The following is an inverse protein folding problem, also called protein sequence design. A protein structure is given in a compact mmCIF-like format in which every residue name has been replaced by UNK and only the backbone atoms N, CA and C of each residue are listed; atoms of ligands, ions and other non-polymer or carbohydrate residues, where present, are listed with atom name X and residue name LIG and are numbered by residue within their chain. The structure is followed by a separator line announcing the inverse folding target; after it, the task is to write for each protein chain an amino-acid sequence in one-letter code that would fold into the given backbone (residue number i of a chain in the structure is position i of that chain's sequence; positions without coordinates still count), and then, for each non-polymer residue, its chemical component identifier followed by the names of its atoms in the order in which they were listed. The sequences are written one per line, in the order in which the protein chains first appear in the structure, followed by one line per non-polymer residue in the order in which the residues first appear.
data_IF_961473685510
#
_entry.id   IF_961473685510
#
_cell.length_a   1.000
_cell.length_b   1.000
_cell.length_c   1.000
_cell.angle_alpha   90.00
_cell.angle_beta   90.00
_cell.angle_gamma   90.00
#
_symmetry.space_group_name_H-M   'P 1'
#
loop_
_entity.id
_entity.type
_entity.pdbx_description
1 polymer ?
#
# COMPACT_ATOMS: atom_id res chain seq x y z
N UNK A 1 15.92 5.15 -10.97
CA UNK A 1 16.71 5.57 -10.60
C UNK A 1 17.82 4.17 -10.37
N UNK A 2 18.87 4.63 -10.67
CA UNK A 2 19.97 3.39 -10.85
C UNK A 2 19.78 2.89 -8.99
N UNK A 3 19.48 1.83 -9.10
CA UNK A 3 20.08 1.11 -7.96
C UNK A 3 21.88 0.70 -7.19
N UNK A 4 22.14 1.88 -7.92
CA UNK A 4 24.13 2.13 -7.78
C UNK A 4 23.84 2.88 -6.95
N UNK A 5 24.91 2.25 -5.94
CA UNK A 5 26.09 3.42 -5.20
C UNK A 5 26.56 4.33 -5.83
N UNK A 6 26.38 5.89 -4.84
CA UNK A 6 26.59 6.67 -5.13
C UNK A 6 28.35 6.49 -4.58
N UNK A 7 29.57 7.28 -5.37
CA UNK A 7 30.69 7.25 -4.75
C UNK A 7 30.74 7.60 -3.74
N UNK A 8 31.84 6.88 -2.36
CA UNK A 8 32.14 7.61 -1.38
C UNK A 8 32.74 9.18 -1.94
N UNK A 9 32.12 9.72 -1.78
CA UNK A 9 32.65 11.35 -1.69
C UNK A 9 33.50 11.79 -0.43
N UNK A 10 34.48 11.01 -0.09
CA UNK A 10 35.57 11.61 1.33
C UNK A 10 35.26 13.32 0.76
N UNK A 11 34.88 14.04 1.76
CA UNK A 11 34.81 15.27 2.05
C UNK A 11 37.08 16.14 2.30
N UNK A 12 36.69 16.90 1.51
CA UNK A 12 38.34 17.37 1.69
C UNK A 12 38.30 17.62 3.42
N UNK A 13 39.87 17.07 3.76
CA UNK A 13 40.33 17.40 5.16
C UNK A 13 40.30 19.03 5.22
N UNK A 14 39.55 19.06 5.99
CA UNK A 14 39.37 21.01 6.72
C UNK A 14 40.10 20.65 7.83
N UNK A 15 40.91 20.79 7.92
CA UNK A 15 41.85 20.47 9.57
C UNK A 15 41.10 21.16 10.58
N UNK A 16 40.14 20.79 10.70
CA UNK A 16 39.47 21.66 12.02
C UNK A 16 39.09 20.67 12.80
N UNK A 17 39.61 20.96 14.22
CA UNK A 17 39.54 19.30 15.51
C UNK A 17 37.96 19.56 15.72
N UNK A 18 36.95 19.44 14.89
CA UNK A 18 35.69 18.63 15.35
C UNK A 18 35.18 17.18 15.38
N UNK A 19 34.98 16.56 15.47
CA UNK A 19 34.45 14.70 16.04
C UNK A 19 33.95 14.95 14.27
N UNK A 20 34.21 14.15 13.63
CA UNK A 20 33.45 13.48 12.56
C UNK A 20 32.58 13.23 12.62
N UNK A 21 31.27 13.86 12.13
CA UNK A 21 30.10 14.11 12.00
C UNK A 21 30.04 12.24 11.15
N UNK A 22 29.32 11.23 12.02
CA UNK A 22 29.50 9.78 10.85
C UNK A 22 28.84 9.92 10.07
N UNK A 23 29.26 10.08 8.70
CA UNK A 23 28.56 8.98 7.21
C UNK A 23 27.03 8.75 7.54
N UNK A 24 26.07 9.32 6.86
CA UNK A 24 25.45 7.65 7.18
C UNK A 24 25.80 6.83 6.29
N UNK A 25 25.71 5.16 7.05
CA UNK A 25 26.23 4.30 5.82
C UNK A 25 25.55 3.81 4.78
N UNK A 26 25.55 4.63 3.90
CA UNK A 26 25.15 4.05 2.24
C UNK A 26 25.25 2.75 1.88
N UNK A 27 23.81 1.93 2.46
CA UNK A 27 23.94 0.76 1.94
C UNK A 27 22.89 0.70 1.20
N UNK A 28 23.00 -0.35 -0.15
CA UNK A 28 22.41 -0.90 -0.96
C UNK A 28 20.84 -1.15 -0.93
N UNK A 29 19.95 -0.62 -1.72
CA UNK A 29 18.19 -0.98 -2.16
C UNK A 29 18.29 -2.29 -2.57
N UNK A 30 17.72 -3.38 -1.60
CA UNK A 30 17.71 -4.94 -2.03
C UNK A 30 15.71 -4.51 -2.58
N UNK A 31 15.92 -5.39 -3.77
CA UNK A 31 14.66 -5.60 -4.62
C UNK A 31 14.18 -7.51 -4.22
N UNK A 32 12.93 -7.35 -4.02
CA UNK A 32 12.43 -8.76 -3.86
C UNK A 32 11.37 -9.06 -4.82
N UNK A 33 11.03 -9.76 -5.52
CA UNK A 33 9.56 -9.98 -6.59
C UNK A 33 8.65 -11.28 -5.27
N UNK A 34 8.22 -11.62 -5.21
CA UNK A 34 7.11 -12.63 -4.76
C UNK A 34 6.01 -13.06 -5.55
N UNK A 35 6.29 -14.39 -6.09
CA UNK A 35 5.28 -14.49 -6.96
C UNK A 35 4.00 -14.87 -6.54
N UNK A 36 2.60 -15.29 -7.59
CA UNK A 36 1.49 -15.43 -7.11
C UNK A 36 1.82 -16.71 -6.18
N UNK A 37 2.61 -17.51 -5.86
CA UNK A 37 2.74 -19.03 -5.01
C UNK A 37 2.60 -18.38 -3.81
N UNK A 38 3.53 -17.20 -3.49
CA UNK A 38 4.35 -16.82 -2.18
C UNK A 38 5.36 -17.13 -2.53
N UNK A 39 6.22 -17.77 -3.57
CA UNK A 39 7.76 -17.85 -3.14
C UNK A 39 8.47 -16.66 -3.96
N UNK A 40 9.27 -16.14 -2.64
CA UNK A 40 10.53 -14.74 -2.90
C UNK A 40 11.41 -15.21 -3.74
N UNK A 41 11.72 -14.14 -4.50
CA UNK A 41 12.59 -14.24 -5.93
C UNK A 41 13.40 -12.98 -5.14
N UNK A 42 14.75 -13.02 -4.49
CA UNK A 42 15.56 -11.93 -4.63
C UNK A 42 16.50 -11.24 -5.55
N UNK A 43 16.01 -10.62 -6.17
CA UNK A 43 16.31 -9.34 -7.59
C UNK A 43 17.72 -8.92 -7.39
N UNK A 44 18.13 -8.62 -6.67
CA UNK A 44 19.74 -8.17 -6.22
C UNK A 44 20.63 -8.92 -5.49
N UNK A 45 20.36 -10.51 -5.34
CA UNK A 45 20.85 -11.24 -4.64
C UNK A 45 21.71 -11.97 -5.56
N UNK A 46 23.70 -11.17 -5.78
CA UNK A 46 23.94 -12.45 -7.11
C UNK A 46 24.63 -13.51 -6.81
N UNK A 47 24.29 -13.63 -5.50
CA UNK A 47 24.23 -15.45 -5.08
C UNK A 47 23.47 -16.74 -5.99
N UNK A 48 21.79 -15.77 -6.02
CA UNK A 48 20.80 -16.27 -6.37
C UNK A 48 21.18 -17.09 -8.02
N UNK A 49 21.95 -16.81 -8.87
CA UNK A 49 22.48 -17.17 -9.87
C UNK A 49 21.40 -16.36 -11.07
N UNK A 50 21.28 -15.13 -10.73
CA UNK A 50 20.48 -13.73 -11.71
C UNK A 50 20.65 -12.87 -10.42
N UNK A 51 20.43 -11.52 -10.98
CA UNK A 51 20.55 -10.42 -10.41
C UNK A 51 20.23 -9.14 -11.10
N UNK A 52 19.77 -8.08 -10.72
CA UNK A 52 19.30 -6.78 -11.49
C UNK A 52 20.86 -6.35 -12.13
N UNK A 53 20.60 -5.87 -13.47
CA UNK A 53 21.80 -4.98 -14.33
C UNK A 53 21.61 -3.80 -13.48
N UNK A 54 23.22 -2.85 -13.30
CA UNK A 54 23.15 -1.78 -12.89
C UNK A 54 22.14 -0.36 -13.68
N UNK A 55 22.19 -0.56 -14.93
CA UNK A 55 21.69 -0.03 -15.57
C UNK A 55 20.43 -0.17 -15.87
N UNK A 56 18.85 0.27 -16.47
CA UNK A 56 18.12 0.27 -17.19
C UNK A 56 17.06 -0.02 -15.99
N UNK A 57 16.83 -0.29 -14.95
CA UNK A 57 15.99 0.00 -14.37
C UNK A 57 14.86 1.53 -13.90
N UNK A 58 13.23 1.13 -14.88
CA UNK A 58 13.11 2.68 -15.03
C UNK A 58 11.61 2.54 -14.08
N UNK A 59 10.88 3.47 -14.14
CA UNK A 59 9.47 3.52 -13.70
C UNK A 59 9.09 3.27 -11.81
N UNK A 60 10.62 3.03 -11.53
CA UNK A 60 10.32 3.53 -9.83
C UNK A 60 9.68 4.94 -9.48
N UNK A 61 9.97 5.78 -10.26
CA UNK A 61 9.69 7.15 -9.84
C UNK A 61 8.05 8.06 -9.92
N UNK A 62 7.72 8.69 -9.68
CA UNK A 62 6.21 9.52 -9.89
C UNK A 62 5.32 8.54 -10.67
N UNK A 63 4.03 8.04 -10.37
CA UNK A 63 3.06 8.01 -11.36
C UNK A 63 2.87 8.55 -12.44
N UNK A 64 2.57 7.97 -13.89
CA UNK A 64 1.99 8.88 -15.17
C UNK A 64 0.76 9.39 -14.56
N UNK A 65 0.92 10.52 -15.48
CA UNK A 65 -0.69 11.00 -15.09
C UNK A 65 -0.81 11.24 -16.51
N UNK A 66 -2.75 11.19 -16.40
CA UNK A 66 -3.10 12.27 -18.15
C UNK A 66 -3.60 13.21 -17.69
N UNK A 67 -3.66 14.14 -18.34
CA UNK A 67 -3.95 15.60 -18.19
C UNK A 67 -5.21 15.95 -19.18
N UNK A 68 -6.21 16.34 -18.91
CA UNK A 68 -7.42 17.15 -19.13
C UNK A 68 -7.12 18.68 -19.06
N UNK A 69 -6.85 19.49 -20.04
CA UNK A 69 -6.57 20.61 -20.79
C UNK A 69 -7.70 21.28 -21.12
N UNK A 70 -8.24 22.94 -21.13
CA UNK A 70 -8.39 23.57 -21.78
C UNK A 70 -7.72 24.62 -22.41
N UNK A 71 -8.03 24.93 -24.00
CA UNK A 71 -6.98 26.22 -24.32
C UNK A 71 -7.42 27.20 -23.73
N UNK A 72 -6.62 28.18 -23.80
CA UNK A 72 -6.74 29.73 -23.53
C UNK A 72 -6.53 30.43 -24.61
N UNK A 73 -7.62 31.38 -25.09
CA UNK A 73 -7.42 32.61 -26.14
C UNK A 73 -6.22 33.08 -26.14
N UNK A 74 -5.25 33.16 -25.20
CA UNK A 74 -4.20 34.13 -25.14
C UNK A 74 -2.96 33.56 -25.35
N UNK A 75 -2.71 32.10 -25.62
CA UNK A 75 -2.08 30.85 -25.71
C UNK A 75 -1.95 30.11 -24.35
N UNK A 76 -1.30 28.88 -24.39
CA UNK A 76 -1.64 27.90 -23.30
C UNK A 76 -2.69 27.44 -22.73
N UNK A 77 -2.88 26.71 -21.82
CA UNK A 77 -3.60 25.58 -21.76
C UNK A 77 -3.90 25.53 -19.93
N UNK A 78 -5.46 25.72 -19.66
CA UNK A 78 -5.68 25.31 -18.10
C UNK A 78 -6.16 24.14 -17.98
N UNK A 79 -5.58 23.57 -16.73
CA UNK A 79 -5.36 21.76 -16.39
C UNK A 79 -6.82 21.80 -16.00
N UNK A 80 -7.94 21.01 -15.90
CA UNK A 80 -8.97 20.73 -15.68
C UNK A 80 -8.90 19.35 -14.70
N UNK A 81 -8.37 18.22 -14.95
CA UNK A 81 -7.94 17.37 -14.07
C UNK A 81 -6.49 16.04 -14.33
N UNK A 82 -6.10 15.78 -13.66
CA UNK A 82 -4.72 15.04 -13.58
C UNK A 82 -5.23 13.68 -13.52
N UNK A 83 -5.16 12.31 -13.95
CA UNK A 83 -5.63 11.22 -13.94
C UNK A 83 -4.37 10.63 -13.30
N UNK A 84 -4.13 9.82 -12.65
CA UNK A 84 -3.13 8.63 -12.09
C UNK A 84 -3.32 7.41 -13.69
N UNK A 85 -2.55 7.18 -14.00
CA UNK A 85 -2.22 6.16 -15.06
C UNK A 85 -1.49 4.85 -14.40
N UNK A 86 -2.11 3.58 -15.08
CA UNK A 86 -1.11 2.34 -14.72
C UNK A 86 0.21 2.96 -15.34
N UNK A 87 1.17 2.21 -14.31
CA UNK A 87 2.60 2.09 -14.80
C UNK A 87 3.32 1.22 -15.24
N UNK A 88 4.42 0.93 -16.11
CA UNK A 88 5.49 0.17 -16.23
C UNK A 88 6.43 0.11 -15.74
N UNK A 89 7.05 -0.91 -15.15
CA UNK A 89 8.30 -0.75 -14.53
C UNK A 89 9.53 -1.62 -15.12
N UNK A 90 10.66 -1.32 -15.96
CA UNK A 90 11.21 -1.89 -16.33
C UNK A 90 12.56 -2.58 -15.74
N UNK A 91 12.59 -4.00 -15.66
CA UNK A 91 13.70 -4.54 -14.49
C UNK A 91 14.45 -5.49 -15.30
N UNK A 92 15.73 -4.84 -15.59
CA UNK A 92 16.88 -5.68 -16.47
C UNK A 92 17.16 -6.48 -15.64
N UNK A 93 17.29 -7.94 -15.98
CA UNK A 93 18.06 -9.27 -15.09
C UNK A 93 18.89 -9.98 -16.01
N UNK A 94 19.82 -10.17 -15.39
CA UNK A 94 20.57 -11.16 -15.37
C UNK A 94 20.86 -12.23 -15.17
N UNK A 95 20.84 -13.60 -16.05
CA UNK A 95 20.78 -15.01 -15.16
C UNK A 95 22.14 -15.54 -15.98
N UNK A 96 22.39 -16.63 -15.43
CA UNK A 96 23.46 -17.32 -15.05
C UNK A 96 23.64 -18.84 -14.44
N UNK A 97 24.19 -20.01 -14.41
CA UNK A 97 24.76 -20.75 -13.85
C UNK A 97 25.54 -21.78 -14.07
N UNK A 98 26.17 -22.41 -13.81
CA UNK A 98 27.67 -23.24 -13.75
C UNK A 98 27.88 -23.93 -14.71
N UNK A 99 26.43 -24.55 -15.50
CA UNK A 99 25.88 -25.04 -16.67
C UNK A 99 25.08 -24.55 -17.19
N UNK A 100 25.19 -24.82 -18.73
CA UNK A 100 24.09 -24.66 -19.35
C UNK A 100 22.83 -25.21 -19.21
N UNK A 101 22.37 -26.70 -18.71
CA UNK A 101 21.83 -26.85 -17.63
C UNK A 101 20.90 -26.32 -16.70
N UNK A 102 21.79 -25.86 -15.90
CA UNK A 102 21.28 -25.38 -14.58
C UNK A 102 21.06 -23.22 -14.77
N UNK A 103 21.46 -23.00 -16.01
CA UNK A 103 21.31 -21.52 -16.77
C UNK A 103 19.47 -21.72 -17.01
N UNK A 104 19.23 -22.92 -17.80
CA UNK A 104 18.19 -23.04 -18.58
C UNK A 104 17.18 -23.61 -17.55
N UNK A 105 17.24 -24.22 -16.50
CA UNK A 105 16.50 -24.60 -15.02
C UNK A 105 16.26 -23.08 -15.00
N UNK A 106 16.97 -22.44 -14.31
CA UNK A 106 16.87 -21.06 -13.97
C UNK A 106 15.99 -19.58 -14.99
N UNK A 107 16.12 -19.93 -15.99
CA UNK A 107 15.29 -19.08 -16.71
C UNK A 107 13.87 -19.47 -16.90
N UNK A 108 14.33 -20.57 -17.28
CA UNK A 108 12.54 -21.23 -17.20
C UNK A 108 12.10 -21.33 -15.73
N UNK A 109 12.51 -21.01 -14.48
CA UNK A 109 11.65 -21.11 -13.00
C UNK A 109 11.43 -19.77 -12.95
N UNK A 110 12.61 -18.09 -13.42
CA UNK A 110 11.88 -17.12 -14.00
C UNK A 110 11.16 -17.14 -14.29
N UNK A 111 10.62 -17.10 -15.93
CA UNK A 111 10.05 -17.06 -16.70
C UNK A 111 8.72 -17.49 -16.27
N UNK A 112 8.67 -18.81 -16.04
CA UNK A 112 7.09 -19.16 -15.02
C UNK A 112 6.87 -18.30 -13.74
N UNK A 113 7.70 -17.63 -12.82
CA UNK A 113 7.46 -17.10 -12.06
C UNK A 113 6.62 -15.60 -12.20
N UNK A 114 7.26 -15.10 -13.51
CA UNK A 114 6.88 -13.77 -13.65
C UNK A 114 5.38 -14.53 -14.11
N UNK A 115 5.22 -14.52 -15.44
CA UNK A 115 4.18 -15.60 -16.36
C UNK A 115 2.81 -15.96 -15.77
N UNK A 116 3.09 -16.38 -14.37
CA UNK A 116 2.18 -17.02 -13.62
C UNK A 116 1.06 -15.96 -13.02
N UNK A 117 1.32 -14.43 -12.74
CA UNK A 117 0.71 -13.54 -12.95
C UNK A 117 -0.89 -13.21 -14.00
N UNK A 118 -0.11 -13.50 -15.08
CA UNK A 118 -1.17 -13.88 -16.22
C UNK A 118 -2.65 -15.31 -16.05
N UNK A 119 -2.11 -16.01 -15.67
CA UNK A 119 -2.97 -17.13 -14.80
C UNK A 119 -4.44 -17.30 -14.54
N UNK A 120 -5.45 -17.24 -14.74
CA UNK A 120 -6.65 -17.06 -14.18
C UNK A 120 -7.54 -18.26 -12.82
N UNK A 121 -7.43 -17.38 -12.58
CA UNK A 121 -7.83 -18.70 -10.92
C UNK A 121 -9.02 -19.21 -11.26
N UNK A 122 -9.79 -20.27 -10.71
CA UNK A 122 -10.47 -20.63 -10.89
C UNK A 122 -12.09 -19.78 -11.29
N UNK A 123 -11.83 -18.99 -9.73
CA UNK A 123 -12.88 -17.66 -9.96
C UNK A 123 -12.81 -16.77 -11.10
N UNK A 124 -11.90 -16.61 -12.12
CA UNK A 124 -11.74 -15.94 -13.19
C UNK A 124 -10.78 -14.72 -12.76
N UNK A 125 -10.86 -14.46 -11.94
CA UNK A 125 -9.23 -13.46 -11.23
C UNK A 125 -7.97 -14.03 -11.60
N UNK A 126 -7.11 -12.69 -11.23
CA UNK A 126 -5.72 -13.44 -11.93
C UNK A 126 -5.06 -12.60 -9.75
N UNK A 127 -4.30 -13.67 -9.82
CA UNK A 127 -3.23 -13.07 -8.51
C UNK A 127 -1.95 -12.60 -9.16
N UNK A 128 -1.73 -10.94 -8.54
CA UNK A 128 -0.26 -10.49 -9.28
C UNK A 128 0.51 -10.82 -8.72
N UNK A 129 1.87 -10.43 -9.10
CA UNK A 129 3.17 -10.79 -8.73
C UNK A 129 3.10 -9.28 -7.62
N UNK A 130 4.06 -9.12 -6.24
CA UNK A 130 4.60 -8.08 -5.69
C UNK A 130 5.82 -7.94 -5.70
N UNK A 131 6.30 -6.96 -6.00
CA UNK A 131 7.73 -6.20 -5.95
C UNK A 131 7.72 -5.32 -5.38
N UNK A 132 8.67 -5.62 -3.94
CA UNK A 132 9.20 -5.11 -2.93
C UNK A 132 10.65 -4.25 -2.93
N UNK A 133 10.96 -3.29 -2.42
CA UNK A 133 12.07 -2.34 -2.93
C UNK A 133 12.14 -1.64 -1.00
N UNK A 134 13.31 -2.63 -0.63
CA UNK A 134 13.48 -2.39 0.84
C UNK A 134 14.97 -1.37 0.69
N UNK A 135 15.17 -0.79 1.86
CA UNK A 135 16.16 0.77 1.36
C UNK A 135 17.07 0.27 3.47
N UNK A 136 18.06 1.28 2.71
CA UNK A 136 19.23 0.71 4.13
C UNK A 136 18.81 1.41 5.46
N UNK A 137 17.32 2.53 5.28
CA UNK A 137 16.82 3.13 6.69
C UNK A 137 15.53 2.24 7.22
N UNK A 138 15.63 0.85 6.40
CA UNK A 138 14.74 0.05 7.47
C UNK A 138 12.96 0.21 6.33
N UNK A 139 13.24 1.27 5.89
CA UNK A 139 12.01 1.44 4.49
C UNK A 139 11.90 0.78 3.58
N UNK A 140 11.01 -0.15 3.79
CA UNK A 140 10.19 -0.72 2.46
C UNK A 140 8.76 -0.32 1.42
N UNK A 141 8.98 0.06 0.33
CA UNK A 141 7.65 -0.01 -0.29
C UNK A 141 7.61 -1.01 -1.65
N UNK A 142 6.11 -1.76 -1.47
CA UNK A 142 5.97 -2.65 -2.74
C UNK A 142 4.34 -2.26 -3.42
N UNK A 143 4.63 -3.26 -4.27
CA UNK A 143 3.67 -2.67 -5.88
C UNK A 143 3.02 -4.18 -6.04
N UNK A 144 1.82 -3.86 -6.42
CA UNK A 144 1.41 -4.97 -7.49
C UNK A 144 1.87 -5.04 -8.64
N UNK A 145 2.44 -6.38 -9.71
CA UNK A 145 2.83 -5.90 -10.70
C UNK A 145 2.33 -7.46 -11.50
N UNK A 146 1.94 -7.19 -13.12
CA UNK A 146 1.42 -8.32 -13.74
C UNK A 146 2.86 -8.37 -14.79
N UNK A 147 3.58 -9.47 -15.29
CA UNK A 147 4.01 -9.70 -16.43
C UNK A 147 3.64 -9.31 -17.75
N UNK A 148 4.07 -8.34 -18.45
CA UNK A 148 3.87 -8.13 -19.60
C UNK A 148 4.55 -8.52 -21.10
N UNK A 149 6.01 -8.88 -20.70
CA UNK A 149 7.19 -8.80 -21.81
C UNK A 149 8.15 -9.25 -21.26
N UNK A 150 9.77 -9.66 -21.86
CA UNK A 150 10.67 -9.69 -21.64
C UNK A 150 11.77 -11.00 -21.50
N UNK A 151 10.78 -12.23 -21.57
CA UNK A 151 11.31 -13.36 -21.28
C UNK A 151 11.02 -14.89 -22.72
N UNK A 152 10.89 -13.85 -24.06
CA UNK A 152 11.15 -14.17 -25.14
C UNK A 152 12.19 -14.86 -25.75
N UNK A 153 13.44 -14.37 -25.39
CA UNK A 153 14.64 -15.34 -25.52
C UNK A 153 14.73 -14.40 -26.67
N UNK A 154 16.37 -14.35 -26.73
CA UNK A 154 17.18 -14.00 -27.74
C UNK A 154 17.75 -14.55 -29.43
N UNK A 155 17.38 -15.84 -28.49
CA UNK A 155 17.67 -16.98 -29.78
C UNK A 155 19.24 -17.60 -29.64
N UNK A 156 19.88 -16.79 -28.57
CA UNK A 156 21.26 -17.14 -28.06
C UNK A 156 21.46 -18.77 -27.40
N UNK A 157 20.41 -19.45 -26.97
CA UNK A 157 20.30 -20.83 -25.99
C UNK A 157 21.29 -21.82 -27.52
N UNK A 158 21.66 -21.32 -28.13
CA UNK A 158 22.95 -22.35 -28.30
C UNK A 158 23.67 -23.22 -27.35
N UNK A 159 24.13 -24.49 -27.91
CA UNK A 159 25.15 -25.21 -27.39
C UNK A 159 26.41 -24.33 -26.09
N UNK A 160 26.36 -24.23 -25.41
CA UNK A 160 27.19 -23.85 -24.54
C UNK A 160 27.26 -22.49 -23.41
N UNK A 161 26.19 -21.84 -24.06
CA UNK A 161 25.22 -20.48 -23.36
C UNK A 161 25.30 -20.88 -22.04
N UNK A 162 25.46 -20.38 -20.74
CA UNK A 162 25.94 -20.37 -19.05
C UNK A 162 24.83 -19.20 -18.84
N UNK A 163 24.54 -18.42 -20.15
CA UNK A 163 23.78 -17.12 -19.15
C UNK A 163 23.52 -16.03 -20.46
N UNK A 164 22.31 -15.25 -19.82
CA UNK A 164 21.56 -14.43 -20.44
C UNK A 164 21.14 -13.57 -19.49
N UNK A 165 20.84 -12.04 -20.40
CA UNK A 165 19.78 -11.14 -20.15
C UNK A 165 18.29 -10.99 -20.55
N UNK A 166 17.91 -11.06 -19.28
CA UNK A 166 16.58 -10.69 -19.89
C UNK A 166 15.90 -8.73 -19.61
N UNK A 167 15.28 -8.31 -20.12
CA UNK A 167 14.55 -7.20 -19.95
C UNK A 167 13.08 -7.37 -19.57
N UNK A 168 12.63 -7.16 -18.60
CA UNK A 168 11.76 -7.76 -17.90
C UNK A 168 10.80 -6.15 -17.78
N UNK A 169 9.58 -5.96 -18.58
CA UNK A 169 8.17 -5.47 -18.27
C UNK A 169 7.37 -5.86 -17.67
N UNK A 170 7.09 -5.11 -16.37
CA UNK A 170 5.91 -5.00 -15.49
C UNK A 170 5.37 -4.60 -15.55
N UNK A 171 3.38 -4.42 -15.69
CA UNK A 171 2.76 -3.41 -15.57
C UNK A 171 2.02 -3.16 -13.85
N UNK A 172 1.52 -2.42 -13.63
CA UNK A 172 1.30 -2.02 -12.30
C UNK A 172 0.03 -1.69 -13.08
N UNK A 173 -1.31 -1.85 -12.12
CA UNK A 173 -2.61 -1.82 -12.40
C UNK A 173 -3.37 -0.35 -11.40
N UNK A 174 -2.42 -0.28 -10.12
CA UNK A 174 -2.38 0.62 -9.39
C UNK A 174 -1.17 0.96 -9.32
N UNK A 175 -0.69 2.60 -9.74
CA UNK A 175 0.28 3.34 -9.81
C UNK A 175 1.32 3.44 -8.83
N UNK A 176 0.96 3.04 -7.55
CA UNK A 176 1.48 4.08 -6.09
C UNK A 176 2.00 2.33 -5.77
N UNK A 177 2.78 3.29 -4.46
CA UNK A 177 3.60 1.95 -3.72
C UNK A 177 3.44 2.14 -2.41
N UNK A 178 2.97 1.11 -1.59
CA UNK A 178 2.22 0.70 -0.67
C UNK A 178 3.30 0.13 0.29
N UNK A 179 3.54 0.91 1.59
CA UNK A 179 4.16 0.91 2.84
C UNK A 179 3.62 -0.76 3.20
N UNK A 180 4.09 -1.84 3.47
CA UNK A 180 4.15 -2.86 4.09
C UNK A 180 3.50 -3.17 5.12
N UNK A 181 4.27 -2.02 6.36
CA UNK A 181 3.26 -1.72 7.74
C UNK A 181 1.65 -1.12 7.48
N UNK A 182 1.20 -1.42 8.35
CA UNK A 182 -0.34 -1.10 8.44
C UNK A 182 -0.49 -0.50 9.18
N UNK A 183 -1.16 1.15 9.53
CA UNK A 183 -1.41 2.10 10.09
C UNK A 183 -2.25 1.82 11.02
N UNK A 184 -2.56 1.21 12.42
CA UNK A 184 -3.66 1.15 12.96
C UNK A 184 -4.04 1.94 14.04
N UNK A 185 -4.99 2.60 14.07
CA UNK A 185 -5.48 3.85 14.83
C UNK A 185 -6.69 3.36 15.81
N UNK A 186 -6.52 3.02 17.04
CA UNK A 186 -7.59 2.31 17.32
C UNK A 186 -8.32 3.12 18.26
N UNK A 187 -9.61 3.56 18.76
CA UNK A 187 -10.57 3.97 19.63
C UNK A 187 -11.49 3.32 20.31
N UNK A 188 -11.58 3.68 21.37
CA UNK A 188 -12.34 2.49 22.50
C UNK A 188 -13.57 3.34 23.72
N UNK A 189 -14.61 2.69 23.85
CA UNK A 189 -15.33 3.54 24.77
C UNK A 189 -14.79 3.67 26.50
N UNK A 190 -14.23 5.48 26.58
CA UNK A 190 -13.40 5.37 28.08
C UNK A 190 -14.14 5.13 29.20
N UNK A 191 -13.41 4.09 29.73
CA UNK A 191 -13.94 3.63 30.96
C UNK A 191 -13.24 5.19 32.09
N UNK A 192 -14.62 5.54 32.35
CA UNK A 192 -14.21 6.32 33.35
C UNK A 192 -13.51 5.83 34.93
N UNK A 193 -12.37 6.01 34.68
CA UNK A 193 -11.65 5.57 35.70
C UNK A 193 -11.58 7.11 36.31
N UNK A 194 -12.45 6.83 37.81
CA UNK A 194 -12.21 8.01 38.44
C UNK A 194 -11.10 8.00 39.36
N UNK A 195 -9.82 8.65 38.62
CA UNK A 195 -8.91 8.76 39.43
C UNK A 195 -8.86 9.74 41.30
N UNK A 196 -9.65 10.42 40.99
CA UNK A 196 -9.87 11.64 42.45
C UNK A 196 -11.06 11.70 42.06
N UNK A 197 -12.15 11.54 43.09
CA UNK A 197 -13.48 12.26 43.49
C UNK A 197 -13.07 13.12 44.12
N UNK A 198 -13.54 14.84 44.13
CA UNK A 198 -14.35 15.11 42.97
C UNK A 198 -13.68 15.91 41.75
N UNK A 199 -12.62 15.31 41.39
CA UNK A 199 -12.52 16.42 40.23
C UNK A 199 -12.65 15.85 38.89
N UNK A 200 -12.98 16.17 37.73
CA UNK A 200 -12.79 16.00 36.63
C UNK A 200 -12.27 15.36 36.06
N UNK A 201 -12.25 14.26 35.44
CA UNK A 201 -11.53 13.08 34.90
C UNK A 201 -11.29 13.70 33.37
N UNK A 202 -9.20 13.40 33.06
CA UNK A 202 -9.04 13.70 31.82
C UNK A 202 -9.27 12.07 31.31
N UNK A 203 -10.22 12.22 29.93
CA UNK A 203 -9.96 11.27 29.01
C UNK A 203 -9.26 10.95 28.51
N UNK A 204 -8.80 9.49 28.07
CA UNK A 204 -7.87 9.55 27.37
C UNK A 204 -7.74 9.64 25.95
N UNK A 205 -6.84 9.77 25.26
CA UNK A 205 -6.40 10.06 24.05
C UNK A 205 -7.07 8.89 23.42
N UNK A 206 -7.51 7.25 23.93
CA UNK A 206 -7.85 6.94 22.89
C UNK A 206 -9.62 6.58 23.15
N UNK A 207 -10.38 7.81 23.58
CA UNK A 207 -11.72 7.61 23.55
C UNK A 207 -12.55 8.13 22.26
N UNK A 208 -13.66 7.40 21.83
CA UNK A 208 -14.28 7.79 21.02
C UNK A 208 -14.75 9.17 21.03
N UNK A 209 -15.04 9.86 19.60
CA UNK A 209 -14.89 11.33 19.65
C UNK A 209 -14.26 12.15 18.66
N UNK A 210 -13.86 12.90 18.44
CA UNK A 210 -13.31 14.01 17.97
C UNK A 210 -11.67 13.39 17.84
N UNK A 211 -10.44 13.28 16.96
CA UNK A 211 -9.37 12.82 16.68
C UNK A 211 -8.95 12.84 15.27
N UNK A 212 -7.15 13.34 15.77
CA UNK A 212 -6.10 13.23 14.28
C UNK A 212 -6.19 11.71 13.83
N UNK A 213 -6.22 11.89 12.54
CA UNK A 213 -5.40 10.62 11.73
C UNK A 213 -4.47 11.15 10.65
N UNK A 214 -3.39 11.02 10.84
CA UNK A 214 -2.37 11.07 9.70
C UNK A 214 -1.90 10.18 9.02
N UNK A 215 -1.96 10.65 7.86
CA UNK A 215 -1.13 9.42 7.10
C UNK A 215 -0.14 10.00 6.33
N UNK A 216 1.02 9.16 6.32
CA UNK A 216 2.11 9.50 6.31
C UNK A 216 2.52 9.47 4.66
N UNK A 217 2.06 9.34 3.70
CA UNK A 217 1.94 9.06 2.32
C UNK A 217 1.75 10.18 1.70
N UNK A 218 2.32 10.07 0.48
CA UNK A 218 2.13 11.00 -0.49
C UNK A 218 1.12 11.57 -1.39
N UNK A 219 0.17 10.04 -1.04
CA UNK A 219 -1.34 10.11 -1.91
C UNK A 219 -2.52 9.40 -0.63
N UNK A 220 -3.59 10.09 -1.27
CA UNK A 220 -4.96 9.26 -0.53
C UNK A 220 -4.96 8.28 -0.12
N UNK A 221 -5.35 7.62 0.80
CA UNK A 221 -5.19 6.03 1.25
C UNK A 221 -6.53 5.85 1.83
N UNK A 222 -7.68 4.86 1.52
CA UNK A 222 -8.53 4.31 2.06
C UNK A 222 -9.28 3.22 2.84
N UNK A 223 -9.17 3.58 3.97
CA UNK A 223 -9.12 3.31 5.22
C UNK A 223 -10.12 1.56 5.54
N UNK A 224 -9.60 0.64 6.22
CA UNK A 224 -10.55 -0.32 6.56
C UNK A 224 -11.08 0.24 7.94
N UNK A 225 -12.40 -0.09 8.50
CA UNK A 225 -13.10 0.21 9.23
C UNK A 225 -13.30 -1.16 9.80
N UNK A 226 -12.95 -1.08 11.45
CA UNK A 226 -13.54 -2.78 12.08
C UNK A 226 -14.48 -1.93 13.47
N UNK A 227 -15.67 -2.20 13.57
CA UNK A 227 -16.47 -1.84 14.61
C UNK A 227 -16.97 -2.92 15.40
N UNK A 228 -16.23 -2.50 16.68
CA UNK A 228 -16.59 -3.84 17.69
C UNK A 228 -17.79 -2.97 18.73
N UNK A 229 -18.91 -4.14 18.79
CA UNK A 229 -20.08 -3.38 19.41
C UNK A 229 -19.83 -3.50 21.27
N UNK A 230 -20.64 -3.00 21.97
CA UNK A 230 -21.78 -2.77 21.53
C UNK A 230 -22.53 -1.17 21.09
N UNK A 231 -23.15 -1.13 19.94
CA UNK A 231 -23.61 -0.36 19.14
C UNK A 231 -25.16 0.01 18.62
N UNK A 232 -26.00 0.96 18.99
CA UNK A 232 -26.93 1.30 18.04
C UNK A 232 -26.69 1.86 16.92
N UNK A 233 -25.92 3.09 16.79
CA UNK A 233 -26.00 3.39 15.16
C UNK A 233 -24.52 3.84 15.44
N UNK A 234 -23.77 3.87 14.32
CA UNK A 234 -22.27 3.97 14.09
C UNK A 234 -22.27 5.08 12.94
N UNK A 235 -21.68 6.15 13.34
CA UNK A 235 -21.49 7.34 12.53
C UNK A 235 -20.00 7.88 12.57
N UNK A 236 -19.66 7.73 11.26
CA UNK A 236 -17.86 8.55 10.72
C UNK A 236 -18.06 9.66 10.21
N UNK A 237 -17.24 10.45 10.86
CA UNK A 237 -17.33 11.84 9.99
C UNK A 237 -15.76 12.24 9.51
N UNK A 238 -15.57 12.72 8.31
CA UNK A 238 -14.17 13.46 7.96
C UNK A 238 -14.81 15.03 8.02
N UNK A 239 -13.65 15.52 9.08
CA UNK A 239 -14.56 17.27 9.47
C UNK A 239 -13.95 18.05 8.45
N UNK A 240 -12.87 17.55 8.12
CA UNK A 240 -11.93 18.51 7.15
C UNK A 240 -12.50 18.59 5.58
N UNK A 241 -13.52 17.53 5.37
CA UNK A 241 -14.15 17.79 4.12
C UNK A 241 -15.64 17.68 4.72
N UNK A 242 -16.20 17.47 5.17
CA UNK A 242 -17.57 17.09 6.10
C UNK A 242 -18.52 15.99 5.38
N UNK A 243 -17.78 15.12 4.75
CA UNK A 243 -17.71 13.80 4.04
C UNK A 243 -18.41 12.83 5.53
N UNK A 244 -19.80 12.14 5.07
CA UNK A 244 -19.84 11.15 6.92
C UNK A 244 -20.50 10.27 6.45
N UNK A 245 -20.32 9.26 7.01
CA UNK A 245 -21.52 7.73 6.67
C UNK A 245 -21.61 7.40 8.04
N UNK A 246 -23.12 6.72 7.82
CA UNK A 246 -23.78 6.22 9.17
C UNK A 246 -24.04 4.72 8.66
N UNK A 247 -24.01 3.85 9.58
CA UNK A 247 -24.38 2.19 9.62
C UNK A 247 -25.32 2.59 11.01
N UNK A 248 -26.66 1.41 10.49
CA UNK A 248 -27.70 1.23 11.43
C UNK A 248 -27.58 0.20 11.10
N UNK A 249 -27.48 -0.81 12.31
CA UNK A 249 -27.74 -2.49 12.86
C UNK A 249 -29.43 -2.82 12.92
N UNK A 250 -30.10 -2.02 13.18
CA UNK A 250 -31.58 -1.13 13.24
C UNK A 250 -32.31 -1.36 11.83
N UNK A 251 -31.48 -1.08 10.88
CA UNK A 251 -32.36 -0.72 9.44
C UNK A 251 -33.25 -2.02 8.73
N UNK A 252 -34.52 -1.66 8.19
CA UNK A 252 -35.39 -2.22 7.75
C UNK A 252 -34.52 -3.78 6.83
N UNK A 253 -33.85 -3.02 6.39
CA UNK A 253 -33.05 -3.89 5.38
C UNK A 253 -32.47 -5.52 5.84
N UNK A 254 -31.58 -4.61 7.24
CA UNK A 254 -30.44 -5.51 7.65
C UNK A 254 -31.44 -6.62 9.37
N UNK A 255 -31.96 -5.91 9.97
CA UNK A 255 -33.14 -6.49 10.68
C UNK A 255 -32.29 -7.32 11.97
N UNK A 256 -30.99 -6.75 12.10
CA UNK A 256 -30.03 -7.28 13.27
C UNK A 256 -30.48 -7.11 14.77
N UNK A 257 -30.83 -5.90 14.84
CA UNK A 257 -31.24 -5.04 16.11
C UNK A 257 -29.44 -4.13 16.41
N UNK A 258 -29.34 -3.41 17.66
CA UNK A 258 -28.55 -3.20 18.06
C UNK A 258 -27.10 -4.44 18.14
N UNK A 259 -26.06 -3.94 17.34
CA UNK A 259 -24.79 -4.74 17.59
C UNK A 259 -24.32 -5.43 19.19
N UNK A 260 -23.86 -6.22 19.42
CA UNK A 260 -24.13 -6.83 20.67
C UNK A 260 -22.84 -6.29 21.07
N UNK A 261 -21.84 -6.56 22.22
CA UNK A 261 -21.19 -6.71 23.12
C UNK A 261 -19.88 -8.11 22.34
N UNK A 262 -18.85 -7.55 21.71
CA UNK A 262 -18.39 -8.36 21.02
C UNK A 262 -17.99 -9.00 19.40
N UNK A 263 -19.17 -8.23 18.89
CA UNK A 263 -19.81 -8.38 17.47
C UNK A 263 -19.23 -7.47 16.86
N UNK A 264 -18.73 -7.50 15.82
CA UNK A 264 -18.42 -7.06 14.16
C UNK A 264 -18.53 -6.36 12.99
N UNK A 265 -18.62 -5.12 12.84
CA UNK A 265 -18.74 -4.97 11.82
C UNK A 265 -17.28 -4.50 10.71
N UNK A 266 -17.29 -4.69 9.75
CA UNK A 266 -16.18 -4.48 8.44
C UNK A 266 -16.85 -3.49 7.63
N UNK A 267 -15.89 -2.17 7.69
CA UNK A 267 -16.10 -1.59 6.53
C UNK A 267 -15.47 -1.28 5.25
N UNK A 268 -15.44 -1.24 4.46
CA UNK A 268 -13.86 -1.25 3.79
C UNK A 268 -14.83 -0.25 2.79
N UNK A 269 -13.44 0.49 2.10
CA UNK A 269 -13.90 1.89 1.59
C UNK A 269 -13.45 2.13 -0.44
N UNK A 270 -13.09 1.14 -0.21
CA UNK A 270 -11.90 0.68 -1.18
C UNK A 270 -11.87 -0.66 -1.61
N UNK A 271 -12.13 -1.44 -2.57
CA UNK A 271 -14.19 -1.75 -2.89
C UNK A 271 -14.85 -1.33 -1.62
N UNK A 272 -15.85 -0.56 -2.02
CA UNK A 272 -16.94 -0.23 -0.79
C UNK A 272 -17.36 -1.10 -0.30
N UNK A 273 -17.78 -2.05 0.72
CA UNK A 273 -17.93 -3.30 1.41
C UNK A 273 -18.28 -2.76 2.83
N UNK A 274 -19.75 -3.60 3.39
CA UNK A 274 -20.20 -3.19 5.20
C UNK A 274 -20.20 -5.09 4.58
N UNK A 275 -19.50 -5.10 5.84
CA UNK A 275 -19.69 -7.21 6.37
C UNK A 275 -19.99 -7.06 7.97
N UNK A 276 -20.51 -7.83 8.22
CA UNK A 276 -21.20 -8.01 9.64
C UNK A 276 -20.03 -9.34 9.95
N UNK A 277 -19.82 -9.88 11.01
CA UNK A 277 -18.39 -10.96 11.34
C UNK A 277 -18.98 -12.62 10.84
N UNK A 278 -20.46 -12.90 10.36
CA UNK A 278 -20.84 -14.32 9.61
C UNK A 278 -20.35 -13.72 7.96
N UNK A 279 -19.85 -12.56 7.46
CA UNK A 279 -19.27 -12.63 6.09
C UNK A 279 -20.96 -11.99 5.37
N UNK A 280 -22.15 -11.96 6.07
CA UNK A 280 -23.23 -11.08 5.74
C UNK A 280 -22.72 -10.18 4.85
N UNK A 281 -23.87 -9.40 3.75
CA UNK A 281 -23.41 -8.31 3.46
C UNK A 281 -24.67 -7.28 4.23
N UNK A 282 -24.10 -6.00 4.60
CA UNK A 282 -24.86 -4.75 5.61
C UNK A 282 -24.52 -3.41 4.82
N UNK A 283 -24.06 -3.39 3.29
CA UNK A 283 -24.26 -2.34 2.73
C UNK A 283 -25.77 -1.93 2.63
N UNK A 284 -26.60 -2.50 2.65
CA UNK A 284 -28.12 -2.06 2.91
C UNK A 284 -28.34 -1.22 4.50
N UNK A 285 -27.38 -1.09 5.28
CA UNK A 285 -27.57 -0.79 6.22
C UNK A 285 -26.70 0.87 6.33
N UNK A 286 -26.33 1.24 5.28
CA UNK A 286 -25.81 2.71 5.11
C UNK A 286 -26.75 3.59 4.55
N UNK A 287 -26.82 4.54 5.36
CA UNK A 287 -27.40 5.99 4.91
C UNK A 287 -27.41 6.43 3.75
N UNK A 288 -28.04 5.89 2.89
CA UNK A 288 -28.23 6.12 1.16
C UNK A 288 -29.27 7.04 1.09
N UNK A 289 -29.38 8.02 0.31
CA UNK A 289 -27.73 8.12 -0.61
C UNK A 289 -26.97 9.25 -0.24
N UNK A 290 -27.54 9.68 1.23
CA UNK A 290 -26.21 10.44 1.71
C UNK A 290 -24.80 10.10 2.69
N UNK A 291 -24.47 8.68 2.48
CA UNK A 291 -23.40 8.12 2.64
C UNK A 291 -22.19 8.44 1.97
N UNK A 292 -21.47 9.13 2.48
CA UNK A 292 -19.70 9.10 1.52
C UNK A 292 -18.91 8.46 2.20
N UNK A 293 -18.32 6.88 1.41
CA UNK A 293 -17.37 6.67 2.02
C UNK A 293 -16.24 7.19 1.98
N UNK A 294 -15.61 7.94 2.69
CA UNK A 294 -14.11 9.17 2.21
C UNK A 294 -12.98 8.29 2.51
N UNK A 295 -11.94 9.21 2.07
CA UNK A 295 -10.68 8.71 2.09
C UNK A 295 -9.68 9.75 3.44
N UNK A 296 -8.42 8.86 3.76
CA UNK A 296 -7.46 10.20 4.36
C UNK A 296 -6.41 10.61 3.05
N UNK A 297 -6.69 12.08 3.44
CA UNK A 297 -5.59 12.63 2.56
C UNK A 297 -4.26 13.40 3.40
N UNK A 298 -3.12 12.90 2.45
CA UNK A 298 -1.71 12.96 2.73
C UNK A 298 -1.69 13.77 3.93
N UNK A 299 -1.36 13.43 4.98
CA UNK A 299 -0.92 14.59 6.22
C UNK A 299 -1.81 14.33 7.42
N UNK A 300 -2.61 15.52 8.16
CA UNK A 300 -3.48 15.69 9.27
C UNK A 300 -4.96 15.56 8.49
N UNK A 301 -5.72 14.49 9.41
CA UNK A 301 -6.83 14.62 8.83
C UNK A 301 -7.88 14.41 10.29
N UNK A 302 -8.72 15.52 10.12
CA UNK A 302 -9.74 15.98 11.91
C UNK A 302 -10.75 14.65 11.19
N UNK A 303 -10.92 14.22 11.98
CA UNK A 303 -12.39 12.94 12.01
C UNK A 303 -12.99 12.73 13.36
N UNK A 304 -14.58 12.08 13.68
CA UNK A 304 -14.93 11.87 14.57
C UNK A 304 -15.68 10.62 14.13
N UNK A 305 -15.34 9.43 15.64
CA UNK A 305 -15.69 8.24 15.38
C UNK A 305 -17.19 8.46 16.55
N UNK A 306 -18.16 8.13 16.43
CA UNK A 306 -19.37 8.49 17.61
C UNK A 306 -19.86 6.89 16.74
N UNK A 307 -20.03 6.33 18.06
CA UNK A 307 -20.84 5.04 18.48
C UNK A 307 -22.03 5.20 19.76
N UNK A 308 -23.26 5.10 18.85
CA UNK A 308 -24.30 5.50 20.12
C UNK A 308 -24.61 4.12 20.81
N UNK A 309 -25.33 4.28 21.69
CA UNK A 309 -25.41 2.79 22.41
C UNK A 309 -24.13 1.96 23.04
N UNK A 310 -22.75 2.71 22.64
CA UNK A 310 -21.57 2.29 23.50
C UNK A 310 -21.62 1.81 24.85
N UNK A 311 -21.05 0.79 24.99
CA UNK A 311 -20.54 0.40 26.65
C UNK A 311 -19.40 -0.30 26.35
N UNK A 312 -19.18 -0.83 27.60
CA UNK A 312 -17.53 -1.54 27.63
C UNK A 312 -17.56 -2.54 26.87
N UNK A 313 -16.51 -2.35 26.02
CA UNK A 313 -15.90 -2.98 24.88
C UNK A 313 -16.67 -2.75 23.63
N UNK A 314 -16.81 -1.64 23.30
CA UNK A 314 -17.39 -0.88 22.11
C UNK A 314 -15.83 0.09 21.69
N UNK A 315 -15.12 -0.62 20.49
CA UNK A 315 -14.25 -0.23 20.12
C UNK A 315 -14.32 0.08 18.51
N UNK A 316 -13.17 0.95 17.86
CA UNK A 316 -12.99 1.36 16.51
C UNK A 316 -11.93 0.89 16.13
N UNK A 317 -11.69 0.12 14.96
CA UNK A 317 -10.18 0.14 14.30
C UNK A 317 -10.15 0.89 13.24
N UNK A 318 -9.11 1.64 12.66
CA UNK A 318 -9.21 2.21 11.21
C UNK A 318 -7.89 1.91 11.37
N UNK A 319 -7.72 0.89 10.07
CA UNK A 319 -6.52 0.69 9.32
C UNK A 319 -6.21 0.64 8.28
N UNK A 320 -4.87 1.15 7.37
CA UNK A 320 -4.41 1.27 5.97
C UNK A 320 -3.01 1.51 5.85
N UNK A 321 -2.67 1.20 4.98
CA UNK A 321 -1.74 1.32 4.96
C UNK A 321 -1.63 2.39 3.70
N UNK A 322 -0.03 3.29 4.08
CA UNK A 322 0.30 4.15 3.53
C UNK A 322 0.63 4.65 1.90
N UNK A 323 0.68 5.45 0.40
CA UNK A 323 0.65 5.44 -0.50
C UNK A 323 1.40 6.34 -0.81
N UNK A 324 2.18 5.53 -1.84
CA UNK A 324 3.72 6.61 -2.25
C UNK A 324 3.74 6.72 -3.62
N UNK A 325 4.31 7.83 -4.38
CA UNK A 325 4.67 8.36 -5.52
C UNK A 325 5.27 7.16 -6.08
N UNK A 326 6.70 7.73 -5.01
CA UNK A 326 7.82 6.36 -5.70
C UNK A 326 8.04 5.29 -4.79
N UNK A 327 9.01 4.64 -5.15
CA UNK A 327 10.09 3.40 -4.20
C UNK A 327 10.72 3.87 -3.25
#
# INVERSE_FOLDING_TARGET
MPLITAPVVTPPDTGGGGTPVPLPEIGFATATYTDPTGTVWRLTDDQAGYFTLADGVSGLGAAPYDLTTDAQPRGGARLRHAQPQPRAIVWPLYVYGSTHVEFVQRWRALASAFTRTLRLNPDGTRTPGVLEIARPDGSSRRIKVYYQEGFEGQGKQGTGIASDSAVITLWCEDPYWVDPVTVTVHRETGTLSDFFVPYPTVSSSQVLGSTTVTNPGDVEVWPVWTITGPASLITFTNNDTGESFTVDPNATEIGHGNLLAGEQVTISTDPPTVRYQDGSNWVGALNWPAAALWGLAPGSNAVTFQLDGSGPGSAVDLTFNPRYETA
#
